data_IF_501253804985
#
_entry.id   IF_501253804985
#
_cell.length_a   1.000
_cell.length_b   1.000
_cell.length_c   1.000
_cell.angle_alpha   90.00
_cell.angle_beta   90.00
_cell.angle_gamma   90.00
#
_symmetry.space_group_name_H-M   'P 1'
#
loop_
_entity.id
_entity.type
_entity.pdbx_description
1 polymer ?
#
# COMPACT_ATOMS: atom_id res chain seq x y z
N UNK A 1 10.93 -12.42 18.49
CA UNK A 1 10.13 -11.26 17.40
C UNK A 1 10.05 -10.02 17.75
N UNK A 2 11.31 -8.97 16.96
CA UNK A 2 11.84 -7.95 18.02
C UNK A 2 10.43 -7.41 17.14
N UNK A 3 9.09 -6.24 18.07
CA UNK A 3 7.90 -5.37 17.62
C UNK A 3 8.86 -4.42 16.99
N UNK A 4 8.43 -4.26 15.54
CA UNK A 4 8.94 -2.97 14.74
C UNK A 4 7.57 -2.13 14.78
N UNK A 5 8.29 -0.71 14.89
CA UNK A 5 7.24 0.42 14.91
C UNK A 5 6.76 0.64 13.19
N UNK A 6 5.33 0.82 13.02
CA UNK A 6 4.65 0.94 11.56
C UNK A 6 4.18 2.90 11.74
N UNK A 7 4.91 3.26 11.43
CA UNK A 7 4.82 4.91 11.13
C UNK A 7 4.01 4.99 9.74
N UNK A 8 3.01 5.83 9.52
CA UNK A 8 2.29 6.06 8.39
C UNK A 8 1.98 7.41 8.05
N UNK A 9 3.05 7.25 6.50
CA UNK A 9 3.46 8.71 6.13
C UNK A 9 2.86 8.31 4.89
N UNK A 10 2.56 10.04 4.02
CA UNK A 10 2.25 10.14 2.87
C UNK A 10 3.10 9.95 1.87
N UNK A 11 3.42 9.72 0.56
CA UNK A 11 4.52 9.63 0.04
C UNK A 11 5.24 11.17 -0.64
N UNK A 12 5.40 12.26 0.15
CA UNK A 12 5.54 13.23 -0.39
C UNK A 12 7.10 13.69 -0.11
N UNK A 13 7.92 14.85 -0.61
CA UNK A 13 9.33 14.88 -0.49
C UNK A 13 9.49 15.05 1.03
N UNK A 14 9.10 15.45 1.91
CA UNK A 14 9.30 15.62 3.68
C UNK A 14 9.30 14.38 3.84
N UNK A 15 8.64 13.68 4.01
CA UNK A 15 8.66 12.24 4.42
C UNK A 15 9.87 11.40 3.66
N UNK A 16 10.13 11.49 2.47
CA UNK A 16 10.52 10.78 1.57
C UNK A 16 12.29 11.06 2.14
N UNK A 17 12.44 12.39 2.20
CA UNK A 17 13.82 13.44 2.74
C UNK A 17 14.01 12.55 4.02
N UNK A 18 13.12 12.52 5.08
CA UNK A 18 13.20 11.81 6.29
C UNK A 18 14.11 10.45 6.45
N UNK A 19 13.19 9.63 5.52
CA UNK A 19 13.73 8.29 5.42
C UNK A 19 15.15 8.11 4.76
N UNK A 20 15.21 9.16 4.04
CA UNK A 20 16.68 8.72 3.33
C UNK A 20 17.71 9.75 4.67
N UNK A 21 16.95 10.28 5.51
CA UNK A 21 18.28 10.31 6.62
C UNK A 21 18.09 10.15 8.28
N UNK A 22 17.34 8.65 8.59
CA UNK A 22 17.08 7.80 9.18
C UNK A 22 18.47 6.93 9.45
N UNK A 23 18.64 7.34 10.60
CA UNK A 23 20.12 6.55 11.41
C UNK A 23 19.61 4.96 10.80
N UNK A 24 21.00 3.66 10.48
CA UNK A 24 20.50 2.49 10.39
C UNK A 24 19.75 1.83 11.54
N UNK A 25 19.68 2.32 12.78
CA UNK A 25 19.30 1.81 14.08
C UNK A 25 17.90 1.87 13.91
N UNK A 26 17.39 3.31 13.55
CA UNK A 26 16.24 3.47 13.70
C UNK A 26 15.42 3.48 12.53
N UNK A 27 16.29 3.03 11.32
CA UNK A 27 15.75 2.58 9.59
C UNK A 27 14.93 1.06 9.98
N UNK A 28 16.45 0.18 10.12
CA UNK A 28 15.53 -1.32 11.01
C UNK A 28 14.75 -1.66 11.70
N UNK A 29 14.48 -0.34 12.77
CA UNK A 29 13.04 -0.60 13.97
C UNK A 29 11.96 -0.18 13.46
N UNK A 30 11.58 -0.12 12.19
CA UNK A 30 10.28 0.58 11.42
C UNK A 30 10.51 -0.08 10.31
N UNK A 31 9.13 -0.38 9.61
CA UNK A 31 8.52 -1.37 8.76
C UNK A 31 7.27 0.30 7.95
N UNK A 32 7.52 1.16 7.43
CA UNK A 32 6.82 2.08 6.77
C UNK A 32 5.86 1.87 6.16
N UNK A 33 4.21 2.30 6.46
CA UNK A 33 3.22 2.38 5.94
C UNK A 33 3.08 3.85 5.31
N UNK A 34 3.20 3.41 3.93
CA UNK A 34 3.16 4.54 2.76
C UNK A 34 1.91 4.82 2.04
N UNK A 35 1.17 5.42 2.31
CA UNK A 35 0.07 6.63 1.39
C UNK A 35 0.37 6.55 -0.19
N UNK A 36 0.43 6.51 -1.03
CA UNK A 36 0.52 6.90 -2.35
C UNK A 36 -0.93 7.93 -2.92
N UNK A 37 -0.66 8.66 -2.82
CA UNK A 37 -1.97 9.72 -3.59
C UNK A 37 -1.10 9.83 -5.24
N UNK A 38 -2.64 10.03 -6.07
CA UNK A 38 -2.58 10.10 -7.56
C UNK A 38 -1.38 11.40 -7.64
N UNK A 39 -0.51 11.53 -8.44
CA UNK A 39 0.31 12.81 -9.12
C UNK A 39 -0.83 13.70 -9.41
N UNK A 40 -0.97 14.61 -8.80
CA UNK A 40 -1.61 15.98 -8.49
C UNK A 40 -1.25 16.02 -10.75
N UNK A 41 -2.80 16.35 -11.02
CA UNK A 41 -3.06 16.53 -12.65
C UNK A 41 -2.62 18.24 -12.62
N UNK A 42 -1.44 18.48 -13.39
CA UNK A 42 -1.25 19.35 -13.84
C UNK A 42 -2.08 19.76 -15.67
N UNK A 43 -2.19 20.96 -15.98
CA UNK A 43 -2.80 21.03 -17.01
C UNK A 43 -2.02 20.71 -18.41
N UNK A 44 -0.92 19.79 -18.31
CA UNK A 44 0.09 19.32 -19.35
C UNK A 44 -0.34 17.84 -19.35
N UNK A 45 -0.64 16.86 -20.03
CA UNK A 45 -0.51 15.28 -20.23
C UNK A 45 0.78 14.97 -20.15
N UNK A 46 2.23 15.72 -20.33
CA UNK A 46 3.59 15.70 -20.53
C UNK A 46 4.23 15.92 -19.17
N UNK A 47 3.30 16.17 -18.43
CA UNK A 47 3.69 16.18 -16.84
C UNK A 47 3.30 15.49 -15.93
N UNK A 48 2.28 14.39 -16.25
CA UNK A 48 1.58 13.65 -15.47
C UNK A 48 2.61 12.50 -15.91
N UNK A 49 2.80 11.76 -16.88
CA UNK A 49 3.53 10.71 -17.41
C UNK A 49 5.41 11.23 -16.59
N UNK A 50 5.58 11.90 -16.63
CA UNK A 50 7.21 12.33 -15.95
C UNK A 50 7.00 12.48 -14.56
N UNK A 51 5.53 12.84 -14.00
CA UNK A 51 5.19 13.03 -12.59
C UNK A 51 5.31 11.50 -11.93
N UNK A 52 5.07 10.48 -12.87
CA UNK A 52 4.46 9.16 -12.36
C UNK A 52 6.05 8.19 -12.76
N UNK A 53 6.70 8.62 -13.46
CA UNK A 53 8.09 7.79 -13.69
C UNK A 53 8.70 8.34 -12.65
N UNK A 54 8.78 9.45 -12.09
CA UNK A 54 9.43 10.07 -10.88
C UNK A 54 9.10 9.33 -9.57
N UNK A 55 8.15 9.20 -9.73
CA UNK A 55 6.99 8.20 -8.14
C UNK A 55 7.75 6.76 -8.30
N UNK A 56 7.87 6.71 -8.94
CA UNK A 56 7.75 4.77 -9.51
C UNK A 56 9.41 4.85 -9.25
N UNK A 57 10.39 5.35 -9.72
CA UNK A 57 11.68 5.58 -9.46
C UNK A 57 11.73 5.54 -7.83
N UNK A 58 11.28 6.68 -7.28
CA UNK A 58 11.71 7.17 -5.80
C UNK A 58 11.65 6.25 -4.42
N UNK A 59 11.00 4.85 -4.82
CA UNK A 59 10.83 3.84 -4.29
C UNK A 59 12.15 3.18 -4.55
N UNK A 60 12.39 2.33 -5.61
CA UNK A 60 13.63 1.75 -5.19
C UNK A 60 14.94 2.95 -4.85
N UNK A 61 14.92 4.34 -4.81
CA UNK A 61 15.80 4.83 -4.37
C UNK A 61 15.64 5.35 -3.49
N UNK A 62 14.95 5.19 -2.73
CA UNK A 62 14.40 5.41 -0.95
C UNK A 62 14.33 4.58 0.10
N UNK A 63 13.47 3.22 -0.32
CA UNK A 63 13.54 1.97 0.00
C UNK A 63 14.36 0.89 0.03
N UNK A 64 15.84 1.00 -0.53
CA UNK A 64 15.90 0.07 -1.02
C UNK A 64 16.19 -1.00 -0.43
N UNK A 65 15.82 -2.54 -0.69
CA UNK A 65 15.79 -3.97 -0.05
C UNK A 65 14.80 -4.07 1.11
N UNK A 66 13.98 -2.61 1.69
CA UNK A 66 13.67 -2.68 3.04
C UNK A 66 12.13 -3.29 2.81
N UNK A 67 11.17 -3.64 3.47
CA UNK A 67 10.14 -3.88 3.40
C UNK A 67 9.16 -2.53 3.87
N UNK A 68 8.04 -2.20 3.22
CA UNK A 68 7.15 -1.44 3.80
C UNK A 68 5.79 -2.04 3.13
N UNK A 69 4.68 -1.54 3.32
CA UNK A 69 3.41 -1.37 3.35
C UNK A 69 3.06 -0.39 1.94
N UNK A 70 2.62 -0.46 0.77
CA UNK A 70 2.13 -0.12 0.16
C UNK A 70 0.51 0.45 0.19
N UNK A 71 0.49 1.31 0.51
CA UNK A 71 -1.76 1.61 0.01
C UNK A 71 -2.00 3.28 -0.96
N UNK A 72 -2.72 2.48 -1.67
CA UNK A 72 -2.93 3.45 -2.82
C UNK A 72 -4.29 4.37 -2.40
N UNK A 73 -3.85 5.44 -2.16
CA UNK A 73 -5.76 6.39 -1.49
C UNK A 73 -6.68 6.14 -2.42
N UNK A 74 -7.86 6.54 -2.18
CA UNK A 74 -9.24 6.65 -3.00
C UNK A 74 -8.88 6.83 -4.68
N UNK A 75 -8.28 8.07 -4.42
CA UNK A 75 -7.57 8.84 -5.82
C UNK A 75 -7.44 8.17 -7.06
N UNK A 76 -7.28 7.02 -6.91
CA UNK A 76 -6.48 6.02 -7.28
C UNK A 76 -7.78 5.16 -8.05
N UNK A 77 -8.88 5.25 -7.70
CA UNK A 77 -10.41 4.21 -7.81
C UNK A 77 -11.70 5.55 -8.29
N UNK A 78 -11.35 6.63 -8.10
CA UNK A 78 -12.77 7.61 -7.98
C UNK A 78 -13.29 7.73 -9.79
N UNK A 79 -12.34 7.68 -10.48
CA UNK A 79 -12.28 7.48 -11.92
C UNK A 79 -13.35 5.89 -12.39
N UNK A 80 -12.89 5.12 -11.54
CA UNK A 80 -13.41 3.59 -12.12
C UNK A 80 -14.65 3.31 -11.77
N UNK A 81 -15.64 3.12 -13.05
CA UNK A 81 -16.56 2.44 -12.71
C UNK A 81 -17.10 1.08 -12.29
N UNK A 82 -16.38 0.03 -12.11
CA UNK A 82 -16.06 -0.65 -11.35
C UNK A 82 -14.71 -0.83 -10.62
N UNK A 83 -15.56 -1.45 -9.59
CA UNK A 83 -14.49 -1.73 -8.46
C UNK A 83 -13.81 -2.95 -8.50
N UNK A 84 -13.89 -4.17 -9.13
CA UNK A 84 -13.27 -4.87 -9.65
C UNK A 84 -11.69 -4.64 -10.54
N UNK A 85 -11.87 -3.54 -10.67
CA UNK A 85 -10.45 -2.41 -11.56
C UNK A 85 -9.43 -2.40 -10.19
N UNK A 86 -9.94 -2.69 -9.11
CA UNK A 86 -9.25 -1.82 -8.15
C UNK A 86 -7.83 -2.76 -7.66
N UNK A 87 -8.15 -4.29 -7.55
CA UNK A 87 -7.01 -5.19 -7.93
C UNK A 87 -6.49 -5.11 -8.87
N UNK A 88 -6.67 -4.85 -10.18
CA UNK A 88 -5.71 -4.42 -11.53
C UNK A 88 -4.80 -3.05 -11.06
N UNK A 89 -5.12 -2.26 -10.89
CA UNK A 89 -4.14 -1.19 -10.15
C UNK A 89 -3.28 -0.87 -9.53
N UNK A 90 -3.50 -1.43 -8.30
CA UNK A 90 -2.57 -2.38 -7.42
C UNK A 90 -1.07 -3.03 -8.14
N UNK A 91 -1.91 -4.15 -9.02
CA UNK A 91 -1.00 -5.09 -9.60
C UNK A 91 0.20 -4.26 -10.88
N UNK A 92 -0.55 -3.62 -11.98
CA UNK A 92 0.04 -2.36 -12.40
C UNK A 92 1.25 -1.64 -11.54
N UNK A 93 0.55 -1.23 -10.99
CA UNK A 93 1.57 -0.32 -9.96
C UNK A 93 2.69 -1.00 -9.02
N UNK A 94 2.67 -1.97 -8.28
CA UNK A 94 3.18 -3.00 -7.86
C UNK A 94 4.18 -3.53 -8.65
N UNK A 95 4.18 -3.49 -9.97
CA UNK A 95 4.75 -4.53 -11.40
C UNK A 95 5.64 -3.02 -11.53
N UNK A 96 5.09 -1.86 -11.85
CA UNK A 96 6.18 -0.92 -12.36
C UNK A 96 6.90 -0.42 -10.99
N UNK A 97 6.59 -0.01 -10.15
CA UNK A 97 7.86 -0.10 -8.89
C UNK A 97 8.53 -1.25 -8.80
N UNK A 98 8.34 -2.54 -9.48
CA UNK A 98 9.08 -3.71 -9.60
C UNK A 98 10.19 -3.53 -8.50
N UNK A 99 9.89 -3.91 -7.03
CA UNK A 99 10.49 -3.35 -5.62
C UNK A 99 9.90 -4.66 -5.13
N UNK A 100 11.17 -5.39 -4.75
CA UNK A 100 10.75 -6.65 -4.05
C UNK A 100 10.36 -6.99 -2.64
N UNK A 101 10.24 -6.02 -2.11
CA UNK A 101 9.68 -5.83 -0.27
C UNK A 101 8.53 -4.95 -0.56
N UNK A 102 7.93 -4.73 -1.52
CA UNK A 102 6.90 -4.16 -1.22
C UNK A 102 5.34 -4.94 -0.64
N UNK A 103 4.77 -4.43 0.29
CA UNK A 103 3.41 -5.38 0.73
C UNK A 103 2.43 -4.56 0.66
N UNK A 104 1.59 -5.40 -0.63
CA UNK A 104 0.18 -4.24 -0.51
C UNK A 104 -1.24 -4.25 0.69
N UNK A 105 -1.39 -3.07 0.50
CA UNK A 105 -1.96 -2.71 1.70
C UNK A 105 -3.31 -1.72 1.89
N UNK A 106 -4.55 -2.49 2.00
CA UNK A 106 -5.67 -1.59 1.70
C UNK A 106 -6.91 -1.39 3.18
N UNK A 107 -7.80 -0.86 2.80
CA UNK A 107 -8.91 -0.43 3.80
C UNK A 107 -9.80 -1.57 3.58
N UNK A 108 -10.23 -2.32 4.96
CA UNK A 108 -11.61 -3.02 5.08
C UNK A 108 -12.74 -2.11 5.08
N UNK A 109 -13.23 -1.28 4.10
CA UNK A 109 -14.25 -0.39 3.90
C UNK A 109 -15.90 -1.76 3.66
N UNK A 110 -15.78 -2.43 3.31
CA UNK A 110 -17.07 -3.21 2.50
C UNK A 110 -16.65 -4.87 2.23
N UNK A 111 -17.44 -4.88 1.26
CA UNK A 111 -17.59 -6.47 1.19
C UNK A 111 -16.60 -6.55 -0.10
N UNK A 112 -16.76 -5.70 -0.76
CA UNK A 112 -15.72 -5.82 -1.86
C UNK A 112 -14.44 -5.92 -1.99
N UNK A 113 -13.89 -4.80 -0.85
CA UNK A 113 -12.90 -4.51 -0.43
C UNK A 113 -11.97 -6.01 -0.07
N UNK A 114 -13.03 -6.94 0.93
CA UNK A 114 -12.57 -7.92 1.29
C UNK A 114 -12.66 -9.13 0.76
N UNK A 115 -13.70 -9.32 -0.68
CA UNK A 115 -13.70 -9.99 -1.43
C UNK A 115 -12.48 -10.18 -2.94
N UNK A 116 -12.10 -8.87 -3.18
CA UNK A 116 -10.48 -8.23 -3.55
C UNK A 116 -9.23 -8.92 -3.46
N UNK A 117 -9.06 -8.63 -1.51
CA UNK A 117 -8.09 -8.85 -1.47
C UNK A 117 -6.76 -10.13 -1.51
N UNK A 118 -7.54 -11.22 -1.72
CA UNK A 118 -7.23 -12.70 -2.21
C UNK A 118 -5.86 -11.69 -3.62
N UNK A 119 -6.49 -11.55 -4.50
CA UNK A 119 -5.74 -11.40 -5.89
C UNK A 119 -4.61 -9.60 -5.49
N UNK A 120 -4.82 -9.24 -4.16
CA UNK A 120 -3.68 -8.54 -4.26
C UNK A 120 -2.72 -8.95 -3.43
N UNK A 121 -2.85 -10.43 -2.76
CA UNK A 121 -1.73 -10.81 -1.98
C UNK A 121 -0.64 -11.04 -2.98
N UNK A 122 0.83 -10.63 -2.72
CA UNK A 122 1.75 -11.17 -3.21
C UNK A 122 2.49 -11.90 -2.10
N UNK A 123 4.19 -12.39 -2.85
CA UNK A 123 4.97 -13.32 -2.08
C UNK A 123 5.07 -12.45 -0.64
N UNK A 124 4.97 -11.66 -0.39
CA UNK A 124 5.59 -11.10 1.14
C UNK A 124 3.97 -10.70 1.82
N UNK A 125 3.07 -11.21 1.22
CA UNK A 125 1.72 -11.39 1.72
C UNK A 125 1.27 -9.63 1.27
N UNK A 126 0.26 -9.65 2.90
CA UNK A 126 -0.76 -8.73 2.56
C UNK A 126 -1.05 -7.41 3.66
N UNK A 127 -1.05 -6.53 4.08
CA UNK A 127 -1.62 -5.54 4.77
C UNK A 127 -3.10 -5.32 4.53
N UNK A 128 -4.12 -5.54 5.85
CA UNK A 128 -5.11 -4.95 6.17
C UNK A 128 -4.95 -3.68 6.79
N UNK A 129 -5.86 -2.58 6.51
CA UNK A 129 -5.79 -1.58 7.57
C UNK A 129 -7.36 -1.55 7.71
N UNK A 130 -7.65 -1.41 9.07
CA UNK A 130 -8.53 -1.52 9.74
C UNK A 130 -9.30 -0.08 10.36
N UNK A 131 -10.25 0.72 9.68
CA UNK A 131 -10.47 2.24 10.11
C UNK A 131 -10.93 1.75 11.76
N UNK A 132 -10.59 2.98 12.81
CA UNK A 132 -11.24 2.33 14.19
C UNK A 132 -12.91 2.61 14.32
N UNK A 133 -13.46 2.78 13.08
CA UNK A 133 -15.11 3.09 13.08
C UNK A 133 -15.30 1.37 13.15
N UNK A 134 -14.79 0.69 12.50
CA UNK A 134 -14.64 -0.62 12.03
C UNK A 134 -14.39 -1.30 12.63
N UNK A 135 -13.86 -1.36 14.14
CA UNK A 135 -13.11 -2.07 15.27
C UNK A 135 -14.00 -3.14 15.61
N UNK A 136 -15.23 -2.40 15.74
CA UNK A 136 -16.42 -3.08 16.68
C UNK A 136 -16.78 -4.06 15.89
N UNK A 137 -16.75 -4.45 14.93
CA UNK A 137 -16.75 -5.36 13.82
C UNK A 137 -15.58 -6.33 13.39
N UNK A 138 -14.69 -6.10 14.28
CA UNK A 138 -13.43 -6.91 13.52
C UNK A 138 -13.80 -8.53 13.74
N UNK A 139 -14.45 -8.47 14.68
CA UNK A 139 -14.48 -10.18 14.79
C UNK A 139 -15.36 -10.94 13.45
N UNK A 140 -16.65 -9.83 12.87
CA UNK A 140 -17.11 -10.47 12.06
C UNK A 140 -16.23 -10.58 10.60
N UNK A 141 -15.65 -9.38 10.34
CA UNK A 141 -14.96 -8.98 9.67
C UNK A 141 -13.39 -10.38 9.11
N UNK A 142 -13.06 -10.51 10.30
CA UNK A 142 -12.20 -11.71 10.12
C UNK A 142 -12.52 -13.36 10.27
N UNK A 143 -13.54 -13.39 10.15
CA UNK A 143 -14.49 -14.73 10.55
C UNK A 143 -14.99 -14.58 8.90
N UNK A 144 -14.96 -13.37 8.24
CA UNK A 144 -15.36 -13.62 6.48
C UNK A 144 -14.57 -14.20 5.86
N UNK A 145 -12.97 -13.41 6.48
CA UNK A 145 -11.86 -13.62 5.94
C UNK A 145 -11.61 -14.94 5.84
N UNK A 146 -11.85 -15.51 7.13
CA UNK A 146 -11.22 -16.79 7.51
C UNK A 146 -12.04 -18.02 6.71
N UNK A 147 -13.97 -17.93 6.47
CA UNK A 147 -14.49 -18.61 5.23
C UNK A 147 -14.01 -18.22 4.02
N UNK A 148 -13.13 -17.54 3.19
CA UNK A 148 -13.16 -17.44 2.08
C UNK A 148 -11.68 -17.81 2.02
N UNK A 149 -11.27 -18.43 2.79
CA UNK A 149 -9.80 -19.47 2.51
C UNK A 149 -8.72 -18.62 2.54
N UNK A 150 -8.34 -17.71 2.93
CA UNK A 150 -7.46 -16.96 2.93
C UNK A 150 -6.38 -16.73 3.79
N UNK A 151 -6.70 -17.51 5.26
CA UNK A 151 -6.06 -17.84 6.10
C UNK A 151 -5.95 -19.39 6.33
N UNK A 152 -4.98 -20.30 5.21
CA UNK A 152 -4.74 -21.65 5.69
C UNK A 152 -3.26 -21.37 6.81
N UNK A 153 -3.38 -21.61 7.76
CA UNK A 153 -2.64 -22.00 8.77
C UNK A 153 -1.37 -22.55 8.30
N UNK A 154 -0.32 -22.14 8.15
CA UNK A 154 0.94 -23.35 8.23
C UNK A 154 1.20 -23.77 9.10
#
# INVERSE_FOLDING_TARGET
MQTKYVPILKWKAGEQNCLKKLSPTVSNAIIPFIEVSTPSESSKDEDAEKKYSKLIHSFNSILPEKPFYLYLTENWYNDLDDANKIPETYKIFLEDIDHPQAIPAFELTDELNISNAPNLRNENGICLRISINSFEHLGEILEQYRNNSWITPE
#
